data_IF_861239958465
#
_entry.id   IF_861239958465
#
_cell.length_a   1.000
_cell.length_b   1.000
_cell.length_c   1.000
_cell.angle_alpha   90.00
_cell.angle_beta   90.00
_cell.angle_gamma   90.00
#
_symmetry.space_group_name_H-M   'P 1'
#
loop_
_entity.id
_entity.type
_entity.pdbx_description
1 polymer ?
#
# COMPACT_ATOMS: atom_id res chain seq x y z
N UNK A 1 -4.62 -41.94 28.54
CA UNK A 1 -5.41 -41.34 27.41
C UNK A 1 -5.10 -39.63 28.23
N UNK A 2 -3.89 -39.27 28.65
CA UNK A 2 -3.94 -37.60 28.94
C UNK A 2 -2.80 -36.97 28.21
N UNK A 3 -1.95 -37.73 27.08
CA UNK A 3 -0.74 -36.97 26.92
C UNK A 3 -0.99 -36.87 25.33
N UNK A 4 -2.19 -36.74 24.54
CA UNK A 4 -2.71 -36.57 22.81
C UNK A 4 -3.65 -35.15 23.20
N UNK A 5 -4.26 -34.85 24.20
CA UNK A 5 -4.64 -33.36 24.42
C UNK A 5 -3.87 -32.03 25.00
N UNK A 6 -2.64 -32.77 25.49
CA UNK A 6 -1.03 -31.55 25.46
C UNK A 6 -0.95 -31.47 24.72
N UNK A 7 -0.17 -32.25 23.39
CA UNK A 7 0.31 -31.80 22.43
C UNK A 7 -0.51 -31.41 21.20
N UNK A 8 -1.68 -31.35 21.29
CA UNK A 8 -2.65 -31.04 20.32
C UNK A 8 -2.97 -29.69 20.57
N UNK A 9 -2.72 -29.28 22.11
CA UNK A 9 -2.85 -27.54 22.33
C UNK A 9 -1.79 -27.02 22.41
N UNK A 10 -0.44 -27.13 22.61
CA UNK A 10 1.05 -27.08 22.04
C UNK A 10 0.89 -26.56 20.61
N UNK A 11 0.41 -27.61 19.80
CA UNK A 11 0.95 -27.15 18.38
C UNK A 11 -0.34 -26.00 18.10
N UNK A 12 -1.67 -25.91 18.44
CA UNK A 12 -2.03 -25.12 17.96
C UNK A 12 -2.16 -23.49 18.65
N UNK A 13 -1.15 -23.75 19.59
CA UNK A 13 -0.43 -22.33 20.06
C UNK A 13 0.48 -21.91 19.46
N UNK A 14 1.64 -23.16 18.71
CA UNK A 14 2.56 -22.86 18.07
C UNK A 14 1.96 -22.02 16.44
N UNK A 15 0.85 -22.14 15.70
CA UNK A 15 0.66 -22.06 14.77
C UNK A 15 -0.54 -20.76 15.02
N UNK A 16 -0.84 -20.59 16.21
CA UNK A 16 -1.60 -18.84 16.74
C UNK A 16 -0.57 -17.83 16.52
N UNK A 17 0.18 -18.34 17.29
CA UNK A 17 1.87 -17.59 17.32
C UNK A 17 2.29 -17.25 16.29
N UNK A 18 2.64 -17.77 15.40
CA UNK A 18 3.05 -18.10 13.86
C UNK A 18 2.23 -16.91 13.26
N UNK A 19 1.37 -17.15 13.26
CA UNK A 19 0.06 -16.45 12.62
C UNK A 19 0.22 -14.62 13.09
N UNK A 20 0.60 -14.71 14.53
CA UNK A 20 0.22 -13.24 15.19
C UNK A 20 1.56 -12.79 14.89
N UNK A 21 2.91 -13.35 14.80
CA UNK A 21 3.92 -12.58 14.36
C UNK A 21 4.17 -12.66 12.55
N UNK A 22 3.79 -13.23 11.77
CA UNK A 22 3.45 -12.58 10.48
C UNK A 22 2.32 -11.91 10.17
N UNK A 23 1.19 -11.61 10.64
CA UNK A 23 0.41 -10.67 10.56
C UNK A 23 0.96 -9.12 11.42
N UNK A 24 1.68 -9.58 12.27
CA UNK A 24 2.22 -7.82 12.74
C UNK A 24 3.36 -7.04 11.92
N UNK A 25 3.88 -8.56 11.24
CA UNK A 25 4.90 -7.65 9.94
C UNK A 25 4.30 -7.64 8.60
N UNK A 26 3.53 -7.50 8.21
CA UNK A 26 2.47 -7.44 7.28
C UNK A 26 1.96 -5.46 7.60
N UNK A 27 1.72 -5.40 8.69
CA UNK A 27 1.07 -4.17 9.30
C UNK A 27 2.09 -3.42 9.85
N UNK A 28 3.34 -3.94 10.06
CA UNK A 28 4.42 -2.55 10.39
C UNK A 28 4.69 -1.30 9.29
N UNK A 29 4.97 -2.12 8.13
CA UNK A 29 5.13 -0.72 7.18
C UNK A 29 4.37 -0.41 6.64
N UNK A 30 2.83 -0.62 6.91
CA UNK A 30 1.44 0.26 6.48
C UNK A 30 1.68 2.03 6.92
N UNK A 31 1.69 2.22 8.25
CA UNK A 31 1.57 3.09 8.68
C UNK A 31 2.44 4.31 8.24
N UNK A 32 4.17 3.48 7.94
CA UNK A 32 5.35 4.66 7.48
C UNK A 32 4.57 4.52 5.69
N UNK A 33 3.87 3.78 4.88
CA UNK A 33 4.17 4.07 3.36
C UNK A 33 2.43 4.84 3.73
N UNK A 34 1.59 5.31 4.75
CA UNK A 34 0.70 5.89 4.54
C UNK A 34 1.05 7.35 4.76
N UNK A 35 1.92 7.23 5.49
CA UNK A 35 2.61 8.80 6.14
C UNK A 35 3.11 9.31 5.41
N UNK A 36 3.82 8.63 4.18
CA UNK A 36 4.89 8.87 3.38
C UNK A 36 3.88 9.27 2.11
N UNK A 37 3.11 8.45 1.95
CA UNK A 37 2.10 8.91 1.01
C UNK A 37 1.63 10.51 1.18
N UNK A 38 0.88 10.72 2.19
CA UNK A 38 0.22 11.98 2.71
C UNK A 38 1.32 13.66 2.88
N UNK A 39 2.28 12.58 2.14
CA UNK A 39 3.41 13.85 2.00
C UNK A 39 3.47 14.27 0.81
N UNK A 40 3.21 13.34 0.27
CA UNK A 40 2.96 13.63 -1.60
C UNK A 40 1.89 14.69 -2.18
N UNK A 41 2.43 15.47 -2.89
CA UNK A 41 1.88 16.83 -3.39
C UNK A 41 1.47 16.62 -4.97
N UNK A 42 0.38 17.59 -5.39
CA UNK A 42 -0.01 17.63 -6.59
C UNK A 42 1.00 18.61 -7.67
N UNK A 43 1.41 18.03 -8.55
CA UNK A 43 2.19 18.55 -9.58
C UNK A 43 4.21 17.95 -9.38
N UNK A 44 4.41 16.88 -8.51
CA UNK A 44 5.12 16.11 -8.41
C UNK A 44 5.21 15.36 -9.37
N UNK A 45 6.85 15.44 -10.37
CA UNK A 45 6.83 14.25 -11.12
C UNK A 45 6.96 12.88 -10.50
N UNK A 46 7.15 11.91 -11.31
CA UNK A 46 7.81 10.55 -10.85
C UNK A 46 8.57 10.09 -9.64
N UNK A 47 9.52 10.78 -10.30
CA UNK A 47 10.71 10.77 -9.65
C UNK A 47 11.02 11.57 -8.20
N UNK A 48 10.09 12.18 -8.31
CA UNK A 48 9.98 12.66 -6.62
C UNK A 48 9.19 12.35 -5.69
N UNK A 49 8.19 11.47 -6.47
CA UNK A 49 6.84 10.61 -5.86
C UNK A 49 7.49 9.15 -5.33
N UNK A 50 8.62 8.76 -6.09
CA UNK A 50 9.49 7.73 -5.90
C UNK A 50 10.54 7.97 -4.83
N UNK A 51 11.31 9.15 -4.67
CA UNK A 51 12.03 9.90 -3.85
C UNK A 51 11.27 9.43 -2.44
N UNK A 52 9.66 10.15 -2.19
CA UNK A 52 9.15 9.98 -0.81
C UNK A 52 9.06 8.73 -0.68
N UNK A 53 8.20 7.99 -1.27
CA UNK A 53 7.94 6.64 -1.06
C UNK A 53 8.72 5.53 -1.13
N UNK A 54 9.54 6.00 -1.73
CA UNK A 54 10.65 4.72 -1.72
C UNK A 54 10.69 3.57 -2.20
N UNK A 55 11.01 2.48 -1.87
CA UNK A 55 10.90 1.12 -2.48
C UNK A 55 9.45 0.33 -2.33
N UNK A 56 8.46 1.26 -1.76
CA UNK A 56 7.13 0.56 -1.90
C UNK A 56 6.10 1.14 -3.08
N UNK A 57 6.82 2.14 -3.91
CA UNK A 57 6.22 1.65 -5.13
C UNK A 57 6.28 0.87 -5.75
N UNK A 58 5.18 0.29 -6.11
CA UNK A 58 5.05 -1.18 -6.80
C UNK A 58 3.90 -0.77 -7.97
N UNK A 59 4.00 -1.96 -8.92
CA UNK A 59 3.57 -1.41 -10.01
C UNK A 59 2.78 -0.09 -11.14
N UNK A 60 3.68 -0.09 -11.85
CA UNK A 60 3.04 1.09 -12.87
C UNK A 60 2.35 0.29 -13.95
N UNK A 61 0.81 0.85 -13.83
CA UNK A 61 -0.25 0.57 -14.75
C UNK A 61 -0.34 1.91 -15.56
N UNK A 62 -0.91 1.46 -17.11
CA UNK A 62 -1.19 2.46 -17.70
C UNK A 62 -2.61 2.23 -17.75
N UNK A 63 -3.84 2.91 -17.23
CA UNK A 63 -5.36 3.14 -17.64
C UNK A 63 -5.69 3.92 -19.00
N UNK A 64 -6.74 3.49 -19.30
CA UNK A 64 -7.92 5.13 -19.82
C UNK A 64 -8.56 4.93 -19.00
N UNK A 65 -8.59 6.36 -18.54
CA UNK A 65 -9.60 7.50 -18.44
C UNK A 65 -9.98 8.63 -18.87
N UNK A 66 -11.62 8.24 -19.41
CA UNK A 66 -12.21 9.08 -20.53
C UNK A 66 -11.02 9.37 -21.63
N UNK A 67 -10.96 8.44 -22.26
CA UNK A 67 -10.41 7.87 -23.73
C UNK A 67 -8.77 8.88 -23.38
N UNK A 68 -8.30 9.03 -22.52
CA UNK A 68 -7.11 9.50 -21.77
C UNK A 68 -5.90 8.44 -21.19
N UNK A 69 -4.85 7.65 -21.77
CA UNK A 69 -3.54 7.09 -20.85
C UNK A 69 -3.45 7.86 -20.19
N UNK A 70 -3.47 7.20 -19.08
CA UNK A 70 -3.08 7.82 -17.74
C UNK A 70 -2.14 6.36 -17.22
N UNK A 71 -1.01 7.30 -16.61
CA UNK A 71 0.02 6.31 -15.64
C UNK A 71 -0.69 6.60 -14.35
N UNK A 72 -0.42 5.33 -13.59
CA UNK A 72 -0.77 5.32 -12.05
C UNK A 72 0.20 4.25 -11.70
N UNK A 73 0.67 4.63 -10.14
CA UNK A 73 1.76 3.96 -9.07
C UNK A 73 0.75 3.73 -8.51
N UNK A 74 0.97 2.03 -7.79
CA UNK A 74 -0.07 1.83 -6.63
C UNK A 74 1.35 1.79 -5.55
N UNK A 75 0.84 1.14 -4.11
CA UNK A 75 1.78 1.37 -3.21
C UNK A 75 1.07 -0.25 -2.55
N UNK A 76 2.29 -1.08 -2.51
CA UNK A 76 2.15 -2.23 -1.40
C UNK A 76 1.85 -2.23 0.08
N UNK A 77 0.21 -2.35 -0.22
CA UNK A 77 0.11 -2.36 1.59
C UNK A 77 -1.06 -3.88 1.22
N UNK A 78 -0.90 -4.32 2.91
CA UNK A 78 -1.66 -5.41 3.15
C UNK A 78 -3.70 -5.18 2.74
N UNK A 79 -4.27 -6.11 1.68
CA UNK A 79 -5.58 -5.73 1.96
C UNK A 79 -6.48 -5.20 2.64
N UNK A 80 -6.03 -5.04 3.77
CA UNK A 80 -6.90 -4.00 4.70
C UNK A 80 -6.77 -2.89 4.88
N UNK A 81 -6.38 -2.62 3.83
CA UNK A 81 -6.17 -0.97 3.48
C UNK A 81 -6.63 -0.52 1.83
N UNK A 82 -8.11 -0.32 2.01
CA UNK A 82 -8.56 -0.18 1.12
C UNK A 82 -9.48 1.51 1.06
N UNK A 83 -9.04 2.47 -0.20
CA UNK A 83 -7.79 1.96 -1.03
C UNK A 83 -6.61 1.66 -0.76
N UNK A 84 -6.01 1.05 -1.12
CA UNK A 84 -4.68 1.20 -1.68
C UNK A 84 -4.40 2.23 -1.95
N UNK A 85 -3.08 2.84 -1.46
CA UNK A 85 -2.67 4.07 -2.05
C UNK A 85 -1.84 3.98 -3.47
N UNK A 86 -2.27 5.08 -3.77
CA UNK A 86 -1.76 5.39 -5.33
C UNK A 86 -1.84 6.47 -5.60
N UNK A 87 -0.85 6.91 -6.74
CA UNK A 87 -0.87 8.09 -7.58
C UNK A 87 -1.29 8.04 -8.86
N UNK A 88 -2.10 8.74 -9.31
CA UNK A 88 -2.26 8.93 -11.01
C UNK A 88 -1.37 10.47 -11.74
N UNK A 89 -0.83 9.85 -12.38
CA UNK A 89 -0.46 11.16 -13.49
C UNK A 89 -0.72 11.46 -14.70
N UNK A 90 -0.33 12.33 -15.29
CA UNK A 90 -0.76 13.11 -16.32
C UNK A 90 0.16 13.21 -17.26
N UNK A 91 -0.42 12.44 -18.48
CA UNK A 91 0.75 12.04 -19.84
C UNK A 91 1.39 12.83 -20.10
N UNK A 92 0.20 14.25 -20.32
CA UNK A 92 1.14 15.45 -20.72
C UNK A 92 2.59 16.06 -20.30
N UNK A 93 2.08 16.72 -18.97
CA UNK A 93 3.20 17.49 -18.07
C UNK A 93 4.06 15.96 -17.38
N UNK A 94 3.82 14.80 -17.12
CA UNK A 94 4.42 13.92 -15.98
C UNK A 94 4.06 14.67 -14.98
N UNK A 95 3.48 15.12 -14.23
CA UNK A 95 2.74 14.86 -12.74
C UNK A 95 1.92 14.53 -12.13
N UNK A 96 2.16 14.33 -11.18
CA UNK A 96 1.34 13.79 -10.01
C UNK A 96 -0.19 14.78 -9.85
N UNK A 97 -1.38 14.29 -10.84
CA UNK A 97 -2.83 14.79 -10.62
C UNK A 97 -3.67 14.31 -9.85
N UNK A 98 -3.07 13.30 -9.38
CA UNK A 98 -4.50 12.35 -8.77
C UNK A 98 -3.50 11.87 -7.57
N UNK A 99 -3.92 11.84 -5.84
CA UNK A 99 -2.97 11.26 -5.15
C UNK A 99 -4.01 10.36 -3.92
N UNK A 100 -4.59 9.31 -4.09
CA UNK A 100 -5.04 8.78 -2.67
C UNK A 100 -4.10 8.02 -1.62
N UNK A 101 -4.69 8.35 -0.70
CA UNK A 101 -3.42 7.55 0.37
C UNK A 101 -4.59 6.68 1.19
N UNK A 102 -5.57 7.35 1.80
CA UNK A 102 -6.85 6.28 2.14
C UNK A 102 -8.15 7.07 1.63
N UNK A 103 -9.59 6.71 2.36
CA UNK A 103 -10.45 7.19 2.04
C UNK A 103 -10.84 8.48 2.40
N UNK A 104 -9.86 9.00 3.41
CA UNK A 104 -9.89 10.74 4.31
C UNK A 104 -9.13 11.65 3.72
N UNK A 105 -8.51 10.96 2.56
CA UNK A 105 -6.90 11.81 2.10
C UNK A 105 -6.66 11.59 0.65
N UNK A 106 -7.28 12.27 -0.08
CA UNK A 106 -7.27 12.10 -1.39
C UNK A 106 -7.09 13.73 -2.20
N UNK A 107 -6.09 13.98 -2.85
CA UNK A 107 -5.78 15.06 -3.62
C UNK A 107 -6.44 14.87 -5.03
N UNK A 108 -6.69 15.85 -5.77
CA UNK A 108 -6.86 15.86 -7.06
C UNK A 108 -7.17 17.40 -7.50
N UNK A 109 -6.42 17.32 -8.93
CA UNK A 109 -6.37 18.83 -9.52
C UNK A 109 -7.52 19.01 -10.16
#
# INVERSE_FOLDING_TARGET
MRTGLKAAGLALALVLTALLVYSNWGMRGVSDVLSRCEKLSLGMNRAQVLAVMGDSARVEKTAILKGQKVGYMVFEVPFTVDPAPQVTFDDATGEAQYIVCSERHRLRK
#
